data_IF_100132862537
#
_entry.id   IF_100132862537
#
_cell.length_a   1.000
_cell.length_b   1.000
_cell.length_c   1.000
_cell.angle_alpha   90.00
_cell.angle_beta   90.00
_cell.angle_gamma   90.00
#
_symmetry.space_group_name_H-M   'P 1'
#
loop_
_entity.id
_entity.type
_entity.pdbx_description
1 polymer ?
#
# COMPACT_ATOMS: atom_id res chain seq x y z
N UNK A 1 3.39 5.41 11.60
CA UNK A 1 4.59 4.70 12.16
C UNK A 1 5.96 5.37 11.81
N UNK A 2 6.80 5.59 12.60
CA UNK A 2 8.46 5.38 12.44
C UNK A 2 8.63 4.41 11.88
N UNK A 3 10.08 4.94 11.19
CA UNK A 3 10.61 3.78 10.23
C UNK A 3 11.00 2.60 10.54
N UNK A 4 11.73 2.55 11.88
CA UNK A 4 11.76 1.12 12.25
C UNK A 4 9.90 0.24 12.87
N UNK A 5 8.99 0.74 13.01
CA UNK A 5 8.19 0.32 13.38
C UNK A 5 7.74 -0.33 12.05
N UNK A 6 7.57 0.11 10.65
CA UNK A 6 7.43 -0.52 9.77
C UNK A 6 8.11 -1.41 9.16
N UNK A 7 9.57 -1.35 9.52
CA UNK A 7 10.36 -2.11 9.36
C UNK A 7 10.06 -3.51 10.01
N UNK A 8 10.02 -3.11 11.07
CA UNK A 8 8.81 -4.55 12.41
C UNK A 8 8.35 -5.07 11.62
N UNK A 9 6.91 -4.62 11.19
CA UNK A 9 5.86 -5.01 11.04
C UNK A 9 6.02 -5.48 9.53
N UNK A 10 7.26 -5.40 8.66
CA UNK A 10 7.06 -6.21 7.71
C UNK A 10 7.96 -7.17 7.91
N UNK A 11 8.67 -7.76 8.85
CA UNK A 11 9.47 -8.60 9.32
C UNK A 11 8.59 -9.53 9.81
N UNK A 12 7.58 -9.44 10.58
CA UNK A 12 6.61 -10.02 11.16
C UNK A 12 5.97 -10.46 10.24
N UNK A 13 5.17 -9.71 9.35
CA UNK A 13 4.80 -10.16 7.69
C UNK A 13 5.19 -11.22 7.25
N UNK A 14 6.56 -10.92 6.73
CA UNK A 14 7.63 -11.90 6.22
C UNK A 14 7.76 -13.12 7.00
N UNK A 15 7.29 -13.09 8.04
CA UNK A 15 7.67 -14.73 8.78
C UNK A 15 6.23 -15.24 9.14
N UNK A 16 4.95 -15.13 9.59
CA UNK A 16 4.13 -15.48 9.79
C UNK A 16 3.08 -15.60 8.81
N UNK A 17 3.13 -14.60 7.93
CA UNK A 17 2.32 -14.05 7.05
C UNK A 17 0.69 -13.99 7.27
N UNK A 18 0.51 -13.32 8.67
CA UNK A 18 -1.01 -13.27 9.51
C UNK A 18 -1.62 -12.18 8.46
N UNK A 19 -2.80 -12.88 8.74
CA UNK A 19 -3.79 -11.46 8.25
C UNK A 19 -3.82 -10.73 9.02
N UNK A 20 -3.76 -10.62 9.72
CA UNK A 20 -3.88 -9.20 11.03
C UNK A 20 -2.72 -8.57 10.68
N UNK A 21 -1.25 -9.08 10.41
CA UNK A 21 -0.12 -7.79 9.81
C UNK A 21 -0.35 -7.77 8.47
N UNK A 22 -0.92 -8.22 7.92
CA UNK A 22 -1.53 -7.56 6.03
C UNK A 22 -2.50 -6.72 6.25
N UNK A 23 -3.30 -6.77 7.25
CA UNK A 23 -4.54 -6.03 7.57
C UNK A 23 -4.03 -4.55 7.80
N UNK A 24 -3.13 -4.58 9.40
CA UNK A 24 -2.37 -3.47 9.35
C UNK A 24 -1.29 -2.91 8.20
N UNK A 25 -0.52 -3.76 7.08
CA UNK A 25 0.19 -3.24 6.66
C UNK A 25 -0.85 -2.17 5.42
N UNK A 26 -1.91 -2.76 5.07
CA UNK A 26 -2.75 -2.37 4.07
C UNK A 26 -3.45 -0.93 4.62
N UNK A 27 -4.01 -1.14 6.05
CA UNK A 27 -4.54 0.13 6.73
C UNK A 27 -3.51 1.70 6.62
N UNK A 28 -2.01 1.21 7.02
CA UNK A 28 -0.87 1.94 7.44
C UNK A 28 -0.66 2.96 5.51
N UNK A 29 -0.26 2.31 4.55
CA UNK A 29 -0.60 2.31 3.13
C UNK A 29 -1.68 2.69 2.60
N UNK A 30 -2.82 2.62 2.58
CA UNK A 30 -4.17 3.01 1.88
C UNK A 30 -4.07 4.39 2.07
N UNK A 31 -3.74 5.65 3.03
CA UNK A 31 -3.27 6.66 2.43
C UNK A 31 -2.92 6.96 1.64
N UNK A 32 -2.00 6.60 1.31
CA UNK A 32 -0.97 6.46 -0.06
C UNK A 32 -1.58 6.37 -1.16
N UNK A 33 -2.03 5.08 -1.62
CA UNK A 33 -3.43 5.24 -2.32
C UNK A 33 -4.68 6.48 -2.63
N UNK A 34 -5.02 7.04 -1.51
CA UNK A 34 -5.95 7.72 -1.41
C UNK A 34 -4.92 9.09 -2.46
N UNK A 35 -3.91 9.52 -2.20
CA UNK A 35 -3.06 10.71 -2.73
C UNK A 35 -2.92 10.64 -3.77
N UNK A 36 -2.63 9.26 -4.44
CA UNK A 36 -1.79 8.40 -6.01
C UNK A 36 -3.06 8.83 -6.73
N UNK A 37 -4.13 8.39 -6.20
CA UNK A 37 -5.46 8.43 -7.12
C UNK A 37 -6.28 9.72 -7.40
N UNK A 38 -6.16 10.69 -5.90
CA UNK A 38 -6.15 11.88 -6.44
C UNK A 38 -5.20 12.83 -7.13
N UNK A 39 -3.96 12.43 -7.47
CA UNK A 39 -3.29 13.13 -8.36
C UNK A 39 -3.70 12.82 -9.72
N UNK A 40 -3.88 11.51 -9.72
CA UNK A 40 -4.53 10.71 -11.18
C UNK A 40 -5.67 10.99 -11.80
N UNK A 41 -6.36 11.42 -10.62
CA UNK A 41 -7.79 11.72 -11.13
C UNK A 41 -7.55 13.76 -11.47
N UNK A 42 -6.57 14.25 -10.72
CA UNK A 42 -6.28 15.65 -11.88
C UNK A 42 -5.66 15.88 -13.15
N UNK A 43 -5.36 14.63 -13.37
CA UNK A 43 -4.65 14.28 -14.82
C UNK A 43 -5.37 13.51 -15.75
N UNK A 44 -6.24 12.79 -15.40
CA UNK A 44 -7.34 12.28 -15.97
C UNK A 44 -8.43 12.57 -16.39
N UNK A 45 -8.81 13.97 -15.69
CA UNK A 45 -10.35 14.25 -15.73
C UNK A 45 -11.41 13.37 -15.29
N UNK A 46 -12.20 13.91 -15.41
CA UNK A 46 -13.80 13.53 -15.42
C UNK A 46 -13.97 12.37 -15.98
N UNK A 47 -13.71 11.67 -16.50
CA UNK A 47 -13.14 10.71 -17.23
C UNK A 47 -13.81 9.17 -16.51
N UNK A 48 -12.95 9.31 -15.03
CA UNK A 48 -12.91 8.28 -14.08
C UNK A 48 -13.26 8.68 -12.56
N UNK A 49 -13.85 8.01 -12.25
CA UNK A 49 -14.27 8.17 -10.25
C UNK A 49 -13.07 8.45 -9.82
N UNK A 50 -13.01 9.08 -8.73
CA UNK A 50 -12.13 8.99 -7.76
C UNK A 50 -12.41 7.65 -6.83
N UNK A 51 -13.65 7.46 -6.35
CA UNK A 51 -13.95 6.72 -5.65
C UNK A 51 -13.12 4.75 -6.70
N UNK A 52 -13.70 4.94 -8.10
CA UNK A 52 -13.05 3.90 -8.79
C UNK A 52 -11.74 3.78 -9.10
N UNK A 53 -10.62 4.58 -9.23
CA UNK A 53 -8.96 4.76 -8.52
C UNK A 53 -8.96 4.61 -6.75
N UNK A 54 -9.54 4.93 -6.59
CA UNK A 54 -9.17 4.26 -5.24
C UNK A 54 -9.05 2.94 -4.86
N UNK A 55 -10.69 2.59 -4.91
CA UNK A 55 -10.90 0.71 -5.43
C UNK A 55 -9.61 0.07 -6.30
N UNK A 56 -9.46 0.57 -7.16
CA UNK A 56 -8.51 -0.52 -8.45
C UNK A 56 -6.77 -0.24 -7.54
N UNK A 57 -6.56 1.16 -7.12
CA UNK A 57 -5.97 1.23 -6.21
C UNK A 57 -5.60 0.69 -5.05
N UNK A 58 -6.54 0.24 -4.32
CA UNK A 58 -6.35 -0.89 -2.98
C UNK A 58 -5.84 -2.03 -3.30
N UNK A 59 -6.95 -2.60 -4.62
CA UNK A 59 -6.43 -3.90 -5.35
C UNK A 59 -5.02 -4.45 -5.16
N UNK A 60 -4.50 -2.92 -6.43
CA UNK A 60 -2.72 -3.49 -6.42
C UNK A 60 -2.00 -3.03 -5.16
N UNK A 61 -2.17 -2.46 -4.27
CA UNK A 61 -1.74 -2.10 -2.85
C UNK A 61 -1.72 -3.75 -2.23
N UNK A 62 -2.48 -3.76 -2.38
CA UNK A 62 -2.97 -5.79 -1.63
C UNK A 62 -1.74 -7.08 -2.51
N UNK A 63 -2.06 -6.62 -4.10
CA UNK A 63 -0.97 -7.24 -4.52
C UNK A 63 0.69 -7.03 -4.51
N UNK A 64 0.85 -5.94 -4.52
CA UNK A 64 1.88 -5.18 -4.66
C UNK A 64 2.60 -5.22 -2.99
N UNK A 65 1.84 -5.55 -1.59
CA UNK A 65 2.27 -5.92 -0.28
C UNK A 65 2.58 -7.30 -0.58
N UNK A 66 1.97 -8.29 -0.98
CA UNK A 66 1.91 -9.76 -1.28
C UNK A 66 3.80 -10.18 -2.00
N UNK A 67 3.66 -9.16 -3.02
CA UNK A 67 4.67 -9.34 -3.86
C UNK A 67 6.05 -8.79 -3.13
N UNK A 68 5.93 -7.93 -1.80
CA UNK A 68 6.82 -7.39 -1.47
C UNK A 68 7.92 -7.96 -0.66
N UNK A 69 9.28 -7.83 -1.17
CA UNK A 69 10.30 -8.55 -0.25
C UNK A 69 11.45 -7.63 0.38
N UNK A 70 11.02 -7.23 1.71
CA UNK A 70 11.79 -6.60 2.70
C UNK A 70 13.39 -7.06 3.01
N UNK A 71 13.52 -8.05 2.31
CA UNK A 71 15.03 -8.60 2.27
C UNK A 71 15.96 -7.81 0.87
N UNK A 72 14.88 -7.23 -0.30
CA UNK A 72 15.71 -6.17 -0.64
C UNK A 72 16.54 -5.28 -0.64
N UNK A 73 15.77 -4.48 0.64
CA UNK A 73 16.96 -3.08 1.17
C UNK A 73 15.69 -1.79 0.31
N UNK A 74 14.64 -2.43 -0.63
CA UNK A 74 13.84 -1.14 -1.00
C UNK A 74 12.73 -0.97 -0.29
N UNK A 75 12.06 0.41 -0.35
CA UNK A 75 11.16 1.08 0.53
C UNK A 75 9.94 0.31 -0.16
N UNK A 76 8.91 0.67 0.74
CA UNK A 76 7.70 0.03 -0.20
C UNK A 76 6.89 1.39 -0.77
N UNK A 77 6.70 2.62 0.11
CA UNK A 77 6.76 3.67 -0.97
C UNK A 77 7.71 4.27 -0.85
N UNK A 78 7.84 4.40 -2.56
CA UNK A 78 8.56 5.06 -3.61
C UNK A 78 7.80 5.71 -4.30
#
# INVERSE_FOLDING_TARGET
>A
MDEEEKKKLWEEYSKTCSPETREKIIVEYAPLVKLVAGRLCMYLGNHIELDDLIGYGIFGLIDAIDKFDPGKAVKFET
#
